data_IF_631488920110
#
_entry.id   IF_631488920110
#
_cell.length_a   1.000
_cell.length_b   1.000
_cell.length_c   1.000
_cell.angle_alpha   90.00
_cell.angle_beta   90.00
_cell.angle_gamma   90.00
#
_symmetry.space_group_name_H-M   'P 1'
#
loop_
_entity.id
_entity.type
_entity.pdbx_description
1 polymer ?
#
# COMPACT_ATOMS: atom_id res chain seq x y z
N UNK A 1 30.70 -30.66 12.78
CA UNK A 1 29.51 -29.14 12.90
C UNK A 1 29.90 -28.81 11.73
N UNK A 2 29.20 -28.49 10.64
CA UNK A 2 29.50 -28.13 9.68
C UNK A 2 28.02 -27.43 9.45
N UNK A 3 28.42 -25.86 9.37
CA UNK A 3 27.26 -24.50 9.30
C UNK A 3 26.93 -24.30 7.63
N UNK A 4 26.13 -25.47 7.29
CA UNK A 4 25.14 -25.14 5.73
C UNK A 4 24.06 -23.72 5.82
N UNK A 5 25.14 -22.96 5.78
CA UNK A 5 24.19 -21.35 5.23
C UNK A 5 23.78 -21.84 3.76
N UNK A 6 22.27 -21.24 3.82
CA UNK A 6 21.51 -21.23 2.63
C UNK A 6 22.04 -19.99 2.23
N UNK A 7 22.30 -19.93 0.77
CA UNK A 7 22.13 -18.70 -0.20
C UNK A 7 20.69 -17.71 -0.12
N UNK A 8 20.74 -16.59 0.46
CA UNK A 8 19.39 -15.99 -0.02
C UNK A 8 19.38 -15.35 -1.21
N UNK A 9 18.16 -15.58 -1.89
CA UNK A 9 18.45 -14.66 -2.97
C UNK A 9 18.02 -13.36 -3.19
N UNK A 10 19.07 -12.68 -3.26
CA UNK A 10 18.77 -11.13 -3.75
C UNK A 10 17.85 -10.72 -5.03
N UNK A 11 16.76 -10.94 -4.33
CA UNK A 11 15.47 -10.66 -5.01
C UNK A 11 15.91 -8.89 -5.16
N UNK A 12 15.70 -8.24 -6.09
CA UNK A 12 16.01 -6.77 -5.73
C UNK A 12 14.92 -6.22 -4.77
N UNK A 13 15.16 -5.58 -4.24
CA UNK A 13 14.85 -4.98 -3.34
C UNK A 13 13.05 -4.26 -4.33
N UNK A 14 12.27 -4.53 -3.59
CA UNK A 14 10.63 -3.70 -4.13
C UNK A 14 10.98 -1.86 -4.18
N UNK A 15 11.76 -1.69 -5.85
CA UNK A 15 12.00 -0.30 -5.30
C UNK A 15 10.85 0.80 -4.78
N UNK A 16 11.98 1.39 -3.80
CA UNK A 16 11.26 2.07 -2.98
C UNK A 16 10.36 3.13 -3.64
N UNK A 17 9.20 3.08 -2.51
CA UNK A 17 8.04 4.06 -2.99
C UNK A 17 8.43 5.11 -3.91
N UNK A 18 7.92 5.63 -4.92
CA UNK A 18 8.19 6.61 -5.81
C UNK A 18 7.96 7.94 -4.73
N UNK A 19 8.99 8.64 -4.69
CA UNK A 19 8.74 10.26 -3.25
C UNK A 19 7.82 10.73 -4.35
N UNK A 20 6.71 11.09 -3.72
CA UNK A 20 5.84 11.87 -4.25
C UNK A 20 6.18 13.77 -4.88
N UNK A 21 7.45 13.67 -3.98
CA UNK A 21 7.73 15.55 -4.10
C UNK A 21 8.75 15.50 -5.30
N UNK A 22 9.38 14.19 -5.50
CA UNK A 22 10.79 14.03 -6.54
C UNK A 22 9.69 14.13 -7.94
N UNK A 23 8.44 13.51 -7.83
CA UNK A 23 7.48 12.90 -9.09
C UNK A 23 7.18 14.63 -9.45
N UNK A 24 6.68 15.60 -8.71
CA UNK A 24 6.38 16.76 -8.71
C UNK A 24 7.50 17.48 -9.44
N UNK A 25 8.64 17.34 -8.78
CA UNK A 25 9.69 17.95 -9.01
C UNK A 25 10.20 17.94 -10.80
N UNK A 26 10.01 16.67 -11.26
CA UNK A 26 10.37 16.51 -12.50
C UNK A 26 9.12 16.61 -13.53
N UNK A 27 7.89 16.97 -12.85
CA UNK A 27 6.56 17.64 -13.49
C UNK A 27 6.45 19.03 -14.10
N UNK A 28 6.51 19.14 -15.69
CA UNK A 28 6.12 20.97 -15.70
C UNK A 28 4.74 21.10 -14.92
N UNK A 29 4.91 21.94 -14.07
CA UNK A 29 3.79 23.05 -13.44
C UNK A 29 3.80 23.93 -14.36
N UNK A 30 2.56 24.66 -14.47
CA UNK A 30 1.91 26.11 -15.07
C UNK A 30 3.21 26.93 -13.98
N UNK A 31 3.47 28.31 -14.82
CA UNK A 31 4.44 29.17 -13.68
C UNK A 31 3.52 29.22 -12.33
N UNK A 32 2.54 29.92 -13.05
CA UNK A 32 1.15 30.03 -11.80
C UNK A 32 1.28 29.79 -10.98
N UNK A 33 1.00 28.61 -11.11
CA UNK A 33 0.38 26.95 -9.89
C UNK A 33 1.48 26.72 -9.35
N UNK A 34 3.17 26.73 -10.16
CA UNK A 34 4.70 26.65 -9.17
C UNK A 34 4.85 27.98 -8.18
N UNK A 35 4.40 28.96 -8.78
CA UNK A 35 4.76 30.40 -7.90
C UNK A 35 3.51 30.30 -6.31
N UNK A 36 2.58 29.83 -6.28
CA UNK A 36 1.62 29.37 -5.54
C UNK A 36 2.18 28.37 -4.58
N UNK A 37 2.79 27.47 -5.33
CA UNK A 37 3.09 26.03 -4.61
C UNK A 37 3.68 26.67 -3.64
N UNK A 38 5.14 27.34 -4.31
CA UNK A 38 6.25 27.96 -3.30
C UNK A 38 5.65 29.40 -2.43
N UNK A 39 5.06 29.53 -2.78
CA UNK A 39 4.43 30.93 -1.65
C UNK A 39 3.15 30.40 -0.14
N UNK A 40 2.49 28.94 -1.21
CA UNK A 40 2.14 28.30 0.26
C UNK A 40 3.19 27.04 1.04
N UNK A 41 4.06 26.65 0.38
CA UNK A 41 5.42 26.20 1.44
C UNK A 41 6.04 26.95 2.12
N UNK A 42 6.13 28.27 1.94
CA UNK A 42 6.56 29.56 2.58
C UNK A 42 6.09 29.70 3.70
N UNK A 43 4.77 30.14 3.79
CA UNK A 43 3.32 30.02 4.14
C UNK A 43 3.00 29.10 5.43
N UNK A 44 3.35 27.91 4.78
CA UNK A 44 2.96 26.56 5.84
C UNK A 44 4.21 26.66 7.03
N UNK A 45 5.62 26.41 6.46
CA UNK A 45 7.09 26.55 7.36
C UNK A 45 6.17 27.77 8.27
N UNK A 46 6.24 28.90 7.37
CA UNK A 46 6.23 30.47 8.60
C UNK A 46 4.90 29.79 9.89
N UNK A 47 4.11 29.67 9.17
CA UNK A 47 2.81 29.36 10.06
C UNK A 47 1.73 28.08 9.81
N UNK A 48 1.93 27.36 10.56
CA UNK A 48 1.80 25.78 10.30
C UNK A 48 0.26 25.62 10.26
N UNK A 49 -0.24 26.04 11.04
CA UNK A 49 -1.67 26.40 10.60
C UNK A 49 -2.40 26.74 9.38
N UNK A 50 -1.78 27.46 8.77
CA UNK A 50 -1.87 27.55 7.27
C UNK A 50 -2.69 26.73 6.24
N UNK A 51 -1.97 25.53 6.60
CA UNK A 51 -2.06 24.55 5.88
C UNK A 51 -3.79 23.74 5.96
N UNK A 52 -4.31 24.01 7.00
CA UNK A 52 -5.39 24.02 7.20
C UNK A 52 -6.19 24.18 5.88
N UNK A 53 -5.74 25.78 5.35
CA UNK A 53 -6.65 26.40 4.08
C UNK A 53 -6.39 26.25 3.19
N UNK A 54 -4.52 25.75 3.13
CA UNK A 54 -3.82 25.79 1.67
C UNK A 54 -4.07 24.49 1.53
N UNK A 55 -3.79 23.00 2.06
CA UNK A 55 -4.36 21.91 1.48
C UNK A 55 -5.39 21.18 0.89
N UNK A 56 -6.64 21.75 1.45
CA UNK A 56 -7.76 21.32 -0.11
C UNK A 56 -7.54 22.55 -1.12
N UNK A 57 -6.88 23.66 -1.28
CA UNK A 57 -7.27 24.85 -1.90
C UNK A 57 -6.01 23.84 -3.20
N UNK A 58 -5.41 23.07 -2.93
CA UNK A 58 -3.89 22.85 -3.47
C UNK A 58 -4.72 22.52 -5.32
N UNK A 59 -5.58 21.57 -5.28
CA UNK A 59 -6.13 21.12 -6.54
C UNK A 59 -6.85 21.99 -7.07
N UNK A 60 -7.09 23.00 -6.85
CA UNK A 60 -7.88 24.43 -7.60
C UNK A 60 -6.32 25.03 -8.42
N UNK A 61 -5.34 24.96 -8.06
CA UNK A 61 -4.18 25.89 -8.16
C UNK A 61 -3.09 24.70 -8.94
N UNK A 62 -2.92 24.01 -8.70
CA UNK A 62 -2.17 22.82 -9.11
C UNK A 62 -2.57 21.91 -10.53
N UNK A 63 -4.08 21.79 -10.19
CA UNK A 63 -4.56 20.42 -11.02
C UNK A 63 -4.44 19.09 -10.71
N UNK A 64 -5.04 18.24 -11.50
CA UNK A 64 -4.94 17.21 -11.15
C UNK A 64 -4.52 15.84 -12.27
N UNK A 65 -3.60 16.73 -12.85
CA UNK A 65 -2.88 15.95 -14.21
C UNK A 65 -2.10 14.56 -13.16
N UNK A 66 -2.05 13.27 -14.40
CA UNK A 66 -1.88 12.13 -13.96
C UNK A 66 -0.06 11.77 -13.16
N UNK A 67 0.76 11.82 -12.74
CA UNK A 67 1.68 11.10 -13.01
C UNK A 67 2.19 10.01 -12.28
N UNK A 68 2.93 9.33 -12.65
CA UNK A 68 3.42 8.02 -12.29
C UNK A 68 3.15 7.34 -11.40
N UNK A 69 3.10 6.00 -11.16
CA UNK A 69 2.36 4.69 -9.72
C UNK A 69 1.53 5.39 -9.42
N UNK A 70 0.04 5.82 -10.19
CA UNK A 70 -1.14 6.42 -10.30
C UNK A 70 -1.45 7.51 -9.13
N UNK A 71 -0.39 7.92 -8.63
CA UNK A 71 -0.65 9.33 -8.30
C UNK A 71 -1.08 10.89 -9.10
N UNK A 72 -1.64 11.63 -8.36
CA UNK A 72 -2.09 12.76 -9.12
C UNK A 72 -0.72 14.09 -8.84
N UNK A 73 -1.07 14.93 -9.88
CA UNK A 73 0.02 16.72 -9.04
C UNK A 73 -0.62 17.08 -8.03
N UNK A 74 -2.07 17.11 -7.81
CA UNK A 74 -2.52 17.59 -6.11
C UNK A 74 -2.07 16.80 -5.40
N UNK A 75 -1.76 15.27 -5.13
CA UNK A 75 -1.62 14.35 -4.09
C UNK A 75 -0.24 14.80 -3.76
N UNK A 76 0.52 14.81 -5.13
CA UNK A 76 2.08 15.28 -4.64
C UNK A 76 2.25 16.43 -4.12
N UNK A 77 1.56 17.48 -4.71
CA UNK A 77 1.79 18.52 -4.33
C UNK A 77 1.73 19.08 -2.38
N UNK A 78 0.32 18.59 -2.34
CA UNK A 78 0.05 18.17 -0.66
C UNK A 78 0.94 17.41 -0.45
N UNK A 79 1.56 16.54 -0.81
CA UNK A 79 3.10 15.61 0.21
C UNK A 79 3.89 17.09 0.15
N UNK A 80 4.21 18.14 -0.85
CA UNK A 80 4.94 18.62 -0.51
C UNK A 80 4.56 19.88 0.93
N UNK A 81 2.63 20.01 0.50
CA UNK A 81 2.93 21.14 2.01
C UNK A 81 2.78 20.36 3.09
N UNK A 82 2.82 18.82 2.98
CA UNK A 82 3.05 18.50 4.75
C UNK A 82 4.26 18.43 5.00
N UNK A 83 5.01 18.33 4.04
CA UNK A 83 6.68 18.11 4.85
C UNK A 83 7.72 19.32 4.66
N UNK A 84 6.42 20.60 4.34
CA UNK A 84 6.90 22.23 4.90
C UNK A 84 6.68 22.06 6.08
N UNK A 85 5.38 21.35 6.77
CA UNK A 85 5.53 21.84 8.27
C UNK A 85 6.07 21.53 9.32
N UNK A 86 6.71 22.51 9.59
CA UNK A 86 7.77 22.31 10.54
C UNK A 86 7.54 21.72 12.10
N UNK A 87 7.27 20.42 12.06
CA UNK A 87 5.96 19.67 13.41
C UNK A 87 6.80 18.24 13.28
N UNK A 88 6.82 18.19 14.45
CA UNK A 88 7.37 16.79 14.31
C UNK A 88 6.29 15.78 15.37
N UNK A 89 6.77 14.34 15.51
CA UNK A 89 5.88 13.66 17.31
C UNK A 89 4.29 13.79 16.97
N UNK A 90 4.17 13.91 17.90
CA UNK A 90 2.59 13.92 18.23
C UNK A 90 2.01 15.30 17.76
N UNK A 91 2.48 16.31 17.77
CA UNK A 91 1.90 18.06 16.72
C UNK A 91 1.99 17.42 15.57
N UNK A 92 2.69 16.96 15.12
CA UNK A 92 2.93 16.51 13.44
C UNK A 92 1.18 15.46 13.40
N UNK A 93 1.57 14.10 14.00
CA UNK A 93 0.25 13.09 14.10
C UNK A 93 -1.10 14.05 14.44
N UNK A 94 -0.98 15.10 15.43
CA UNK A 94 -2.39 15.34 15.37
C UNK A 94 -2.82 16.49 14.54
N UNK A 95 -1.88 17.54 13.54
CA UNK A 95 -2.16 18.12 12.45
C UNK A 95 -2.67 17.28 10.89
N UNK A 96 -2.03 16.46 10.80
CA UNK A 96 -2.21 15.46 9.66
C UNK A 96 -3.62 14.46 9.58
N UNK A 97 -4.18 14.20 11.33
CA UNK A 97 -5.20 13.62 11.77
C UNK A 97 -6.08 14.35 11.86
N UNK A 98 -6.13 16.02 11.68
CA UNK A 98 -7.30 16.75 11.75
C UNK A 98 -7.31 17.15 10.24
N UNK A 99 -6.28 17.22 9.45
CA UNK A 99 -6.38 16.89 7.97
C UNK A 99 -6.96 15.95 7.06
N UNK A 100 -6.98 14.27 7.68
CA UNK A 100 -7.37 13.47 7.48
C UNK A 100 -8.58 13.52 7.73
N UNK A 101 -9.15 13.95 9.25
CA UNK A 101 -10.62 13.11 9.39
C UNK A 101 -11.79 14.84 8.67
N UNK A 102 -11.08 15.80 8.27
CA UNK A 102 -12.08 16.44 7.40
C UNK A 102 -11.80 16.61 6.10
N UNK A 103 -11.22 15.96 5.59
CA UNK A 103 -10.26 16.16 4.21
C UNK A 103 -11.57 15.19 3.43
N UNK A 104 -11.79 15.44 2.02
CA UNK A 104 -12.27 14.57 1.10
C UNK A 104 -11.70 13.61 0.77
N UNK A 105 -11.88 12.42 0.26
CA UNK A 105 -10.76 10.81 0.10
C UNK A 105 -10.05 11.22 -1.10
N UNK A 106 -9.64 12.55 -1.78
CA UNK A 106 -8.39 12.72 -2.71
C UNK A 106 -7.34 13.08 -1.23
N UNK A 107 -8.19 14.01 -0.35
CA UNK A 107 -6.77 14.67 0.95
C UNK A 107 -6.54 13.61 1.29
N UNK A 108 -7.32 13.04 1.94
CA UNK A 108 -7.36 11.90 2.62
C UNK A 108 -5.91 10.46 2.07
N UNK A 109 -6.30 10.32 1.19
CA UNK A 109 -5.60 9.53 0.15
C UNK A 109 -4.03 10.16 0.18
N UNK A 110 -3.96 11.68 0.24
CA UNK A 110 -2.52 12.28 0.12
C UNK A 110 -2.19 12.14 1.23
N UNK A 111 -2.98 12.07 2.59
CA UNK A 111 -2.33 12.33 3.70
C UNK A 111 -1.45 10.68 4.35
N UNK A 112 -2.34 9.71 3.97
CA UNK A 112 -1.91 8.47 3.88
C UNK A 112 -0.86 7.87 2.88
N UNK A 113 -0.03 8.18 1.93
CA UNK A 113 0.83 8.22 0.89
C UNK A 113 2.04 9.20 1.62
N UNK A 114 1.65 10.05 1.83
CA UNK A 114 3.28 11.18 2.76
C UNK A 114 3.05 10.46 3.75
N UNK A 115 2.61 9.70 4.65
CA UNK A 115 2.69 8.99 6.22
C UNK A 115 4.65 8.67 6.03
N UNK A 116 5.10 7.90 4.54
CA UNK A 116 6.67 6.98 4.79
C UNK A 116 7.87 8.44 4.46
N UNK A 117 7.06 9.74 4.57
CA UNK A 117 7.99 10.02 4.42
C UNK A 117 8.63 11.52 6.04
N UNK A 118 8.27 10.57 6.68
CA UNK A 118 8.00 11.18 8.31
C UNK A 118 8.62 9.86 8.86
N UNK A 119 8.83 8.61 8.62
CA UNK A 119 9.28 7.39 9.39
C UNK A 119 10.75 7.82 9.91
N UNK A 120 11.65 8.10 9.41
CA UNK A 120 12.72 7.99 9.44
C UNK A 120 13.09 9.14 10.28
N UNK A 121 14.51 9.22 10.79
CA UNK A 121 15.25 10.38 11.65
C UNK A 121 15.60 10.98 10.82
N UNK A 122 15.18 12.10 9.69
CA UNK A 122 15.30 13.03 8.98
C UNK A 122 16.81 13.83 9.59
N UNK A 123 17.58 13.13 9.69
CA UNK A 123 18.91 14.32 10.76
C UNK A 123 18.65 15.98 10.10
N UNK A 124 18.49 16.15 8.79
CA UNK A 124 18.51 17.37 8.31
C UNK A 124 17.56 18.04 8.70
N UNK A 125 16.41 17.88 9.23
CA UNK A 125 15.42 18.38 9.70
C UNK A 125 15.25 18.42 11.32
N UNK A 126 16.12 17.54 11.96
CA UNK A 126 15.60 17.44 13.40
C UNK A 126 14.44 17.52 13.71
N UNK A 127 13.40 17.05 13.23
CA UNK A 127 12.15 16.28 13.62
C UNK A 127 11.67 15.15 14.15
N UNK A 128 11.40 15.06 15.30
CA UNK A 128 11.28 13.87 16.06
C UNK A 128 10.01 12.65 14.76
N UNK A 129 10.30 11.92 14.38
CA UNK A 129 10.04 10.82 13.36
C UNK A 129 8.08 10.40 14.18
N UNK A 130 7.31 10.25 12.95
CA UNK A 130 6.01 9.96 13.24
C UNK A 130 5.88 8.38 14.35
N UNK A 131 7.11 7.63 14.10
CA UNK A 131 6.76 6.77 14.65
C UNK A 131 5.31 5.56 14.39
N UNK A 132 4.64 5.29 15.62
CA UNK A 132 3.68 4.42 15.46
C UNK A 132 2.08 5.44 15.52
N UNK A 133 2.69 6.87 15.64
CA UNK A 133 1.72 7.73 16.09
C UNK A 133 0.30 8.08 14.71
N UNK A 134 0.74 8.01 13.89
CA UNK A 134 0.14 8.21 12.60
C UNK A 134 -0.85 6.30 11.84
N UNK A 135 -0.72 5.20 12.78
CA UNK A 135 -1.34 4.23 12.70
C UNK A 135 -2.63 4.31 12.58
N UNK A 136 -3.27 5.11 13.73
CA UNK A 136 -4.77 5.22 13.80
C UNK A 136 -5.23 5.58 12.69
N UNK A 137 -4.41 6.78 12.12
CA UNK A 137 -5.08 7.08 10.50
C UNK A 137 -5.18 5.81 9.50
N UNK A 138 -4.66 4.67 9.32
CA UNK A 138 -4.55 3.83 9.16
C UNK A 138 -5.31 2.63 9.13
N UNK A 139 -5.50 2.35 10.42
CA UNK A 139 -6.69 1.60 11.17
C UNK A 139 -8.06 2.27 10.70
N UNK A 140 -8.00 3.38 10.18
CA UNK A 140 -9.21 4.46 10.36
C UNK A 140 -9.77 4.30 8.66
N UNK A 141 -8.60 4.30 7.78
CA UNK A 141 -9.04 3.87 6.66
C UNK A 141 -9.33 2.37 6.18
N UNK A 142 -8.69 1.89 6.72
CA UNK A 142 -8.37 0.17 6.46
C UNK A 142 -10.43 -0.22 7.46
N UNK A 143 -11.26 0.23 8.19
CA UNK A 143 -12.40 0.27 8.74
C UNK A 143 -13.35 0.78 7.41
N UNK A 144 -12.85 1.71 6.55
CA UNK A 144 -13.88 2.31 5.25
C UNK A 144 -13.77 1.10 3.97
N UNK A 145 -14.84 1.55 3.67
CA UNK A 145 -15.02 0.92 2.17
C UNK A 145 -14.38 1.37 1.03
N UNK A 146 -13.76 2.32 1.01
CA UNK A 146 -13.17 3.38 -0.17
C UNK A 146 -11.67 2.61 -0.90
N UNK A 147 -11.59 1.62 -1.72
CA UNK A 147 -10.60 1.19 -1.92
C UNK A 147 -10.12 2.12 -2.35
N UNK A 148 -9.49 3.06 -2.79
CA UNK A 148 -8.62 4.04 -2.58
C UNK A 148 -7.67 4.52 -1.94
N UNK A 149 -8.16 4.22 -0.63
CA UNK A 149 -8.09 4.71 0.76
C UNK A 149 -7.58 3.01 1.34
N UNK A 150 -7.99 2.33 1.54
CA UNK A 150 -7.38 0.81 1.59
C UNK A 150 -6.11 0.74 1.02
N UNK A 151 -5.92 0.81 0.01
CA UNK A 151 -4.75 0.62 -1.54
C UNK A 151 -3.77 1.82 -0.24
N UNK A 152 -4.22 3.19 -0.25
CA UNK A 152 -3.28 3.74 0.21
C UNK A 152 -3.11 3.66 1.90
N UNK A 153 -3.84 2.81 2.63
CA UNK A 153 -3.80 2.59 3.87
C UNK A 153 -2.33 1.70 4.07
N UNK A 154 -2.67 0.86 2.97
CA UNK A 154 -1.52 -0.24 2.73
C UNK A 154 -0.15 -0.14 1.82
N UNK A 155 -0.15 1.71 1.51
CA UNK A 155 0.83 1.95 0.91
C UNK A 155 2.37 2.01 2.27
N UNK A 156 3.50 2.16 2.20
CA UNK A 156 4.88 1.86 3.06
C UNK A 156 4.81 2.09 4.16
N UNK A 157 4.51 2.76 4.80
CA UNK A 157 4.06 3.21 6.09
C UNK A 157 3.25 2.07 7.03
N UNK A 158 1.80 2.00 6.62
CA UNK A 158 1.21 0.95 6.65
C UNK A 158 1.94 -0.48 6.76
N UNK A 159 2.45 -0.89 5.28
CA UNK A 159 3.00 -1.91 5.68
C UNK A 159 4.20 -2.17 6.36
N UNK A 160 5.31 -1.26 7.14
CA UNK A 160 6.25 -1.30 7.99
C UNK A 160 4.85 -1.25 9.33
N UNK A 161 4.38 -0.45 10.25
CA UNK A 161 4.09 -0.06 11.03
C UNK A 161 2.89 -1.34 11.39
N UNK A 162 1.71 -1.63 10.41
CA UNK A 162 0.80 -2.70 10.85
C UNK A 162 1.54 -3.86 11.96
N UNK A 163 0.90 -4.21 12.86
CA UNK A 163 0.79 -5.80 13.41
C UNK A 163 0.82 -6.85 12.68
N UNK A 164 1.56 -8.02 12.67
CA UNK A 164 1.10 -8.89 11.46
C UNK A 164 0.30 -9.14 11.41
N UNK A 165 -1.25 -9.70 12.29
CA UNK A 165 -2.27 -9.82 12.39
C UNK A 165 -3.21 -8.81 11.31
N UNK A 166 -2.79 -7.57 11.75
CA UNK A 166 -3.55 -6.31 11.47
C UNK A 166 -3.41 -6.64 9.89
N UNK A 167 -2.27 -6.57 9.60
CA UNK A 167 -1.93 -6.87 7.97
C UNK A 167 -2.04 -7.58 7.20
N UNK A 168 -2.39 -9.05 7.71
CA UNK A 168 -2.46 -9.86 6.98
C UNK A 168 -4.16 -9.97 6.69
N UNK A 169 -5.18 -9.37 8.00
CA UNK A 169 -6.17 -9.14 7.50
C UNK A 169 -6.62 -7.89 6.73
N UNK A 170 -5.76 -6.77 6.37
CA UNK A 170 -5.72 -6.00 5.54
C UNK A 170 -5.45 -6.05 4.20
N UNK A 171 -4.53 -6.90 4.15
CA UNK A 171 -4.73 -7.90 2.66
C UNK A 171 -5.33 -9.07 2.31
N UNK A 172 -5.97 -9.49 3.06
CA UNK A 172 -7.32 -10.13 2.92
C UNK A 172 -8.41 -9.05 2.12
N UNK A 173 -9.05 -8.39 3.14
CA UNK A 173 -9.65 -7.42 2.31
C UNK A 173 -9.53 -6.99 1.36
N UNK A 174 -7.89 -6.45 0.71
CA UNK A 174 -7.81 -6.19 -0.64
C UNK A 174 -8.28 -6.80 -1.42
N UNK A 175 -7.91 -8.50 -1.01
CA UNK A 175 -8.23 -9.12 -2.16
C UNK A 175 -10.32 -9.56 -2.57
N UNK A 176 -10.97 -9.34 -1.10
CA UNK A 176 -12.40 -9.31 -1.04
C UNK A 176 -12.49 -7.87 -2.18
N UNK A 177 -11.91 -6.64 -1.63
CA UNK A 177 -12.65 -5.82 -2.49
C UNK A 177 -11.45 -5.57 -3.75
N UNK A 178 -11.40 -6.76 -4.22
CA UNK A 178 -10.49 -6.66 -6.20
C UNK A 178 -9.38 -5.62 -5.78
N UNK A 179 -9.02 -5.16 -4.95
CA UNK A 179 -7.55 -4.28 -5.13
C UNK A 179 -6.53 -5.37 -5.09
N UNK A 180 -5.98 -4.64 -6.55
CA UNK A 180 -4.46 -5.62 -6.81
C UNK A 180 -3.40 -5.56 -5.64
N UNK A 181 -3.08 -6.58 -5.15
CA UNK A 181 -1.97 -6.35 -4.02
C UNK A 181 -0.51 -6.11 -4.91
N UNK A 182 -0.08 -6.50 -6.11
CA UNK A 182 0.60 -5.01 -6.34
C UNK A 182 0.75 -3.91 -6.23
N UNK A 183 -0.35 -3.05 -5.90
CA UNK A 183 -0.85 -1.48 -5.72
C UNK A 183 -0.35 -1.08 -4.33
N UNK A 184 0.09 -2.62 -3.27
CA UNK A 184 -0.24 -2.18 -2.33
C UNK A 184 1.83 -2.30 -1.59
N UNK A 185 2.14 -1.60 -0.47
CA UNK A 185 3.33 -2.16 -0.07
C UNK A 185 4.08 -3.26 0.16
N UNK A 186 4.83 -4.17 -0.05
CA UNK A 186 5.49 -5.47 0.69
C UNK A 186 4.85 -6.55 0.66
N UNK A 187 3.70 -7.24 -0.17
CA UNK A 187 3.44 -8.37 0.48
C UNK A 187 4.06 -9.43 0.17
N UNK A 188 5.30 -9.48 -0.51
CA UNK A 188 6.02 -10.28 -0.27
C UNK A 188 7.21 -10.54 0.61
N UNK A 189 7.46 -9.62 0.86
CA UNK A 189 8.27 -9.35 2.07
C UNK A 189 7.40 -9.17 3.44
N UNK A 190 6.47 -9.18 3.70
CA UNK A 190 5.75 -9.50 4.64
C UNK A 190 5.15 -11.14 4.63
N UNK A 191 5.49 -11.78 4.10
CA UNK A 191 4.95 -12.76 3.84
C UNK A 191 5.45 -14.01 4.78
N UNK A 192 4.31 -14.46 4.99
CA UNK A 192 4.54 -15.77 6.60
C UNK A 192 3.46 -17.02 6.22
N UNK A 193 3.77 -17.93 6.89
CA UNK A 193 2.63 -19.23 6.67
C UNK A 193 1.54 -18.62 7.04
N UNK A 194 0.91 -18.20 7.83
CA UNK A 194 -0.15 -18.04 8.34
C UNK A 194 -1.36 -17.08 7.42
N UNK A 195 -0.40 -16.06 6.75
CA UNK A 195 -0.57 -15.19 5.36
C UNK A 195 -1.24 -16.27 4.25
N UNK A 196 0.02 -16.78 4.18
CA UNK A 196 0.24 -18.18 2.88
C UNK A 196 -1.12 -18.84 2.83
N UNK A 197 -1.37 -19.59 4.42
CA UNK A 197 -2.53 -20.58 4.74
C UNK A 197 -3.93 -19.60 4.51
N UNK A 198 -4.12 -18.12 4.97
CA UNK A 198 -5.26 -17.76 4.75
C UNK A 198 -5.70 -17.37 2.89
N UNK A 199 -4.29 -16.81 2.40
CA UNK A 199 -4.34 -16.89 0.96
C UNK A 199 -4.39 -18.26 0.50
N UNK A 200 -4.37 -19.50 0.87
CA UNK A 200 -4.84 -20.08 0.36
C UNK A 200 -6.57 -20.70 0.62
N UNK A 201 -6.60 -20.67 1.67
CA UNK A 201 -8.21 -20.76 2.23
C UNK A 201 -9.19 -19.79 1.29
N UNK A 202 -8.26 -18.45 0.70
CA UNK A 202 -9.42 -17.57 -0.15
C UNK A 202 -9.44 -17.65 -1.27
N UNK A 203 -8.16 -18.68 -2.10
CA UNK A 203 -8.46 -19.04 -3.37
C UNK A 203 -9.11 -20.24 -3.35
N UNK A 204 -9.40 -21.57 -2.60
CA UNK A 204 -10.44 -22.03 -2.39
C UNK A 204 -11.54 -21.58 -2.73
N UNK A 205 -11.92 -21.10 -1.75
CA UNK A 205 -13.25 -20.07 -1.65
C UNK A 205 -13.59 -19.91 -2.90
N UNK A 206 -13.15 -19.32 -3.58
CA UNK A 206 -12.72 -18.26 -5.01
C UNK A 206 -13.12 -19.40 -5.99
N UNK A 207 -12.39 -20.57 -6.19
CA UNK A 207 -12.56 -21.72 -7.36
C UNK A 207 -14.16 -22.46 -6.49
N UNK A 208 -14.25 -22.83 -5.19
CA UNK A 208 -15.39 -23.57 -5.14
C UNK A 208 -16.79 -22.66 -5.65
N UNK A 209 -16.54 -21.17 -6.00
CA UNK A 209 -17.50 -20.17 -6.73
C UNK A 209 -17.66 -20.03 -7.87
N UNK A 210 -16.54 -20.73 -8.58
CA UNK A 210 -16.17 -20.97 -10.16
C UNK A 210 -15.41 -19.66 -10.14
N UNK A 211 -14.69 -18.87 -9.44
CA UNK A 211 -14.25 -17.71 -9.57
C UNK A 211 -13.00 -17.43 -9.82
N UNK A 212 -12.68 -16.80 -11.12
CA UNK A 212 -11.09 -16.77 -10.78
C UNK A 212 -9.90 -16.34 -9.44
N UNK A 213 -9.20 -17.21 -9.40
CA UNK A 213 -7.84 -16.24 -7.89
C UNK A 213 -7.36 -15.17 -8.61
N UNK A 214 -7.33 -14.25 -7.98
CA UNK A 214 -5.88 -12.85 -8.40
C UNK A 214 -4.64 -13.55 -8.62
N UNK A 215 -3.98 -13.10 -9.94
CA UNK A 215 -2.60 -13.50 -10.07
C UNK A 215 -1.63 -13.18 -8.54
N UNK A 216 -1.90 -12.61 -8.47
CA UNK A 216 -0.91 -11.89 -7.12
C UNK A 216 -1.35 -12.80 -5.68
N UNK A 217 -2.00 -13.47 -5.48
CA UNK A 217 -2.14 -14.61 -4.57
C UNK A 217 -1.17 -16.02 -4.54
N UNK A 218 -0.51 -16.36 -5.90
CA UNK A 218 0.02 -17.48 -6.02
C UNK A 218 1.25 -17.32 -5.53
N UNK A 219 2.37 -16.16 -5.86
CA UNK A 219 4.08 -15.79 -5.22
C UNK A 219 3.73 -16.24 -3.99
N UNK A 220 2.77 -15.88 -3.01
CA UNK A 220 2.45 -16.02 -1.48
C UNK A 220 2.49 -17.25 -1.26
N UNK A 221 1.60 -17.84 -1.70
CA UNK A 221 0.77 -19.36 -1.48
C UNK A 221 2.29 -20.36 -1.92
N UNK A 222 2.90 -20.33 -2.96
CA UNK A 222 3.40 -20.98 -3.36
C UNK A 222 4.77 -21.14 -2.31
N UNK A 223 5.45 -19.94 -2.00
CA UNK A 223 6.31 -20.18 -1.21
C UNK A 223 6.29 -20.61 -0.06
N UNK A 224 5.14 -21.12 0.84
CA UNK A 224 4.80 -21.68 1.83
C UNK A 224 4.37 -23.07 1.78
N UNK A 225 4.34 -24.06 2.72
CA UNK A 225 3.88 -25.40 3.35
C UNK A 225 2.43 -25.48 2.57
N UNK A 226 1.44 -24.21 2.34
CA UNK A 226 -0.10 -24.19 2.24
C UNK A 226 0.27 -24.35 0.63
N UNK A 227 0.89 -24.49 0.08
CA UNK A 227 0.59 -24.94 -1.20
C UNK A 227 0.38 -26.40 -1.77
N UNK A 228 0.55 -27.23 -0.77
CA UNK A 228 0.16 -29.00 -0.83
C UNK A 228 -1.29 -28.97 -0.63
N UNK A 229 -1.23 -28.64 0.96
CA UNK A 229 -2.61 -28.87 1.04
C UNK A 229 -3.83 -27.90 -0.14
N UNK A 230 -3.68 -26.98 -0.52
CA UNK A 230 -4.16 -26.53 -1.32
C UNK A 230 -4.35 -27.47 -2.43
N UNK A 231 -3.57 -27.64 -3.10
CA UNK A 231 -3.58 -28.03 -4.46
C UNK A 231 -4.45 -29.85 -4.56
N UNK A 232 -4.01 -30.42 -2.81
CA UNK A 232 -5.00 -31.59 -2.69
C UNK A 232 -6.66 -31.07 -3.13
N UNK A 233 -6.67 -29.91 -2.42
CA UNK A 233 -7.95 -29.32 -1.87
C UNK A 233 -8.43 -28.98 -3.69
N UNK A 234 -7.86 -28.73 -4.30
CA UNK A 234 -8.16 -27.64 -5.83
C UNK A 234 -8.26 -29.50 -6.83
N UNK A 235 -7.62 -30.58 -6.58
CA UNK A 235 -7.71 -31.17 -7.54
C UNK A 235 -9.04 -32.27 -7.12
N UNK A 236 -9.62 -31.93 -5.75
CA UNK A 236 -11.10 -32.36 -5.08
C UNK A 236 -11.66 -31.75 -6.35
N UNK A 237 -12.27 -30.39 -6.26
CA UNK A 237 -12.68 -29.35 -7.41
C UNK A 237 -12.83 -29.76 -8.77
N UNK A 238 -11.95 -30.50 -9.13
CA UNK A 238 -11.69 -31.00 -10.84
C UNK A 238 -13.02 -32.04 -10.99
N UNK A 239 -13.10 -32.79 -9.83
CA UNK A 239 -14.69 -33.81 -9.93
C UNK A 239 -15.71 -32.70 -9.74
N UNK A 240 -15.53 -31.66 -9.41
CA UNK A 240 -17.18 -30.76 -9.07
C UNK A 240 -18.15 -30.88 -10.39
N UNK A 241 -19.50 -31.42 -9.85
CA UNK A 241 -20.63 -31.23 -10.72
C UNK A 241 -20.60 -30.11 -11.69
N UNK A 242 -20.29 -28.87 -10.89
CA UNK A 242 -20.34 -27.90 -12.08
C UNK A 242 -19.40 -27.45 -12.59
N UNK A 243 -19.66 -27.26 -13.98
CA UNK A 243 -18.87 -27.01 -15.32
C UNK A 243 -17.65 -25.95 -14.65
N UNK A 244 -18.22 -24.65 -14.07
CA UNK A 244 -17.58 -23.57 -14.28
C UNK A 244 -16.60 -23.44 -13.10
N UNK A 245 -16.77 -24.75 -11.47
CA UNK A 245 -16.14 -24.82 -10.67
C UNK A 245 -14.92 -25.93 -10.81
N UNK A 246 -14.73 -27.00 -11.86
CA UNK A 246 -13.90 -27.62 -12.35
C UNK A 246 -13.07 -26.76 -13.29
N UNK A 247 -13.66 -25.94 -14.44
CA UNK A 247 -12.41 -24.93 -14.77
C UNK A 247 -12.00 -24.11 -14.06
N UNK A 248 -12.32 -23.61 -13.22
CA UNK A 248 -11.60 -22.25 -12.27
C UNK A 248 -10.47 -23.25 -11.76
N UNK A 249 -10.73 -24.64 -10.84
CA UNK A 249 -9.93 -25.53 -10.44
C UNK A 249 -8.56 -25.40 -11.33
N UNK A 250 -8.93 -26.57 -12.26
CA UNK A 250 -7.83 -26.63 -13.28
C UNK A 250 -7.15 -25.52 -13.57
N UNK A 251 -7.42 -24.15 -13.58
CA UNK A 251 -6.97 -22.71 -13.87
C UNK A 251 -6.15 -22.39 -12.49
N UNK A 252 -6.46 -22.80 -11.49
CA UNK A 252 -6.22 -22.70 -10.47
C UNK A 252 -4.71 -23.62 -9.81
N UNK A 253 -4.97 -24.65 -10.45
CA UNK A 253 -3.92 -25.74 -10.21
C UNK A 253 -2.59 -25.26 -11.12
N UNK A 254 -2.82 -25.15 -12.48
CA UNK A 254 -2.18 -24.58 -13.43
C UNK A 254 -0.95 -23.61 -12.82
N UNK A 255 -1.44 -22.45 -11.91
CA UNK A 255 -0.69 -21.33 -11.66
C UNK A 255 -0.04 -21.42 -10.37
N UNK A 256 -1.01 -22.72 -9.39
CA UNK A 256 0.01 -22.49 -8.62
C UNK A 256 1.20 -23.87 -8.36
N UNK A 257 1.22 -24.74 -9.22
CA UNK A 257 2.35 -25.20 -10.26
C UNK A 257 3.55 -24.87 -10.48
N UNK A 258 3.05 -23.51 -11.49
CA UNK A 258 4.01 -22.39 -11.76
C UNK A 258 4.73 -21.73 -10.63
N UNK A 259 3.62 -21.30 -9.66
CA UNK A 259 4.44 -20.52 -8.52
C UNK A 259 5.45 -21.20 -7.80
N UNK A 260 4.96 -22.24 -7.21
CA UNK A 260 5.79 -23.75 -6.63
C UNK A 260 7.05 -23.63 -7.15
N UNK A 261 6.75 -24.05 -8.58
CA UNK A 261 8.44 -24.19 -9.19
C UNK A 261 9.29 -23.04 -9.47
N UNK A 262 8.66 -22.06 -9.44
CA UNK A 262 9.70 -20.13 -9.32
C UNK A 262 9.99 -20.35 -7.54
N UNK A 263 9.59 -20.78 -6.94
CA UNK A 263 10.22 -20.45 -5.11
C UNK A 263 10.77 -22.01 -4.77
N UNK A 264 10.95 -22.50 -6.03
CA UNK A 264 12.13 -23.83 -5.45
C UNK A 264 13.65 -23.84 -6.05
N UNK A 265 13.27 -23.01 -7.33
CA UNK A 265 14.18 -23.03 -8.13
C UNK A 265 16.03 -21.61 -7.52
#
# INVERSE_FOLDING_TARGET
MLSTGLPTPETPDPAEPPDPRTLLASHALDPAARAWLDEAVARVADRPAAIRALFPAVRRHCGRARLNAGLTVDEAARAVLLTALPLGGQPLADELAGLFRHGDPAEQRAVLRALHLFTDDDAATGREPLGDLALPLVREALRGNDGSLVEAALGPYGAARLPDAEYRQAVLKCLFQEIPLARTASPAARADAELARMLADFAHERVAAGREVPADVWPVVGAFPAAGPLADRLTAETEAAAPDRRAAAERALRSLHRATATASA
#
